data_IF_294771061223
#
_entry.id   IF_294771061223
#
_cell.length_a   1.000
_cell.length_b   1.000
_cell.length_c   1.000
_cell.angle_alpha   90.00
_cell.angle_beta   90.00
_cell.angle_gamma   90.00
#
_symmetry.space_group_name_H-M   'P 1'
#
loop_
_entity.id
_entity.type
_entity.pdbx_description
1 polymer ?
#
# COMPACT_ATOMS: atom_id res chain seq x y z
N UNK A 1 -19.36 10.93 -59.24
CA UNK A 1 -19.24 10.55 -58.02
C UNK A 1 -18.00 9.98 -58.10
N UNK A 2 -17.12 10.34 -57.08
CA UNK A 2 -15.63 9.99 -57.06
C UNK A 2 -16.07 8.69 -55.77
N UNK A 3 -15.50 7.74 -55.31
CA UNK A 3 -15.87 7.09 -54.15
C UNK A 3 -13.99 7.09 -53.87
N UNK A 4 -13.35 7.79 -53.02
CA UNK A 4 -12.44 7.81 -52.79
C UNK A 4 -12.35 6.59 -51.31
N UNK A 5 -11.88 5.38 -51.80
CA UNK A 5 -11.12 4.01 -50.94
C UNK A 5 -9.93 4.95 -50.23
N UNK A 6 -10.75 4.91 -48.97
CA UNK A 6 -9.21 5.26 -47.85
C UNK A 6 -8.83 4.03 -47.71
N UNK A 7 -7.76 3.52 -48.18
CA UNK A 7 -6.54 2.61 -47.93
C UNK A 7 -6.32 2.77 -46.87
N UNK A 8 -7.12 1.65 -45.39
CA UNK A 8 -6.31 1.68 -44.54
C UNK A 8 -5.22 0.24 -44.60
N UNK A 9 -3.75 1.76 -44.47
CA UNK A 9 -2.57 1.02 -44.36
C UNK A 9 -2.52 -0.29 -42.86
N UNK A 10 -2.58 -1.47 -43.31
CA UNK A 10 -2.71 -2.13 -42.54
C UNK A 10 -1.28 -1.67 -41.70
N UNK A 11 -0.63 -1.48 -41.02
CA UNK A 11 0.26 -0.68 -40.16
C UNK A 11 0.88 -1.89 -39.38
N UNK A 12 2.15 -2.26 -39.77
CA UNK A 12 2.94 -3.61 -39.23
C UNK A 12 2.92 -3.49 -37.71
N UNK A 13 2.86 -4.51 -36.77
CA UNK A 13 3.22 -4.35 -35.62
C UNK A 13 3.75 -3.38 -34.87
N UNK A 14 5.27 -3.52 -35.37
CA UNK A 14 6.49 -2.26 -34.87
C UNK A 14 5.68 -1.12 -35.35
N UNK A 15 5.39 -0.46 -36.22
CA UNK A 15 4.76 0.80 -36.50
C UNK A 15 3.74 1.03 -35.46
N UNK A 16 2.17 0.08 -35.01
CA UNK A 16 1.35 0.05 -34.42
C UNK A 16 1.62 0.45 -32.70
N UNK A 17 3.32 -0.26 -32.57
CA UNK A 17 3.52 0.02 -31.32
C UNK A 17 3.86 1.55 -31.14
N UNK A 18 4.62 1.79 -32.02
CA UNK A 18 5.64 3.21 -32.02
C UNK A 18 4.33 4.51 -31.60
N UNK A 19 3.10 3.74 -32.64
CA UNK A 19 2.17 5.12 -32.72
C UNK A 19 1.39 5.03 -31.40
N UNK A 20 1.34 4.08 -30.84
CA UNK A 20 0.73 3.63 -29.52
C UNK A 20 1.61 4.27 -28.68
N UNK A 21 3.21 4.54 -28.35
CA UNK A 21 3.96 4.66 -27.43
C UNK A 21 3.56 6.68 -27.68
N UNK A 22 4.08 7.37 -28.83
CA UNK A 22 3.45 8.43 -29.04
C UNK A 22 2.36 9.06 -29.03
N UNK A 23 0.92 8.36 -28.76
CA UNK A 23 -0.02 8.61 -28.10
C UNK A 23 -0.04 8.86 -26.35
N UNK A 24 0.63 7.60 -25.85
CA UNK A 24 0.38 7.44 -24.48
C UNK A 24 1.78 8.30 -23.71
N UNK A 25 2.73 8.91 -24.82
CA UNK A 25 3.74 9.75 -24.37
C UNK A 25 3.30 11.25 -24.42
N UNK A 26 2.37 11.90 -25.55
CA UNK A 26 1.38 12.76 -25.04
C UNK A 26 0.39 12.91 -24.19
N UNK A 27 -0.32 11.60 -23.76
CA UNK A 27 -1.61 11.92 -22.73
C UNK A 27 -0.65 11.87 -21.38
N UNK A 28 0.44 11.67 -21.18
CA UNK A 28 0.81 11.11 -19.73
C UNK A 28 1.20 12.36 -19.26
N UNK A 29 1.79 13.66 -20.10
CA UNK A 29 1.52 14.96 -19.83
C UNK A 29 0.74 15.58 -19.18
N UNK A 30 -0.49 15.17 -19.30
CA UNK A 30 -1.76 15.86 -18.68
C UNK A 30 -1.89 14.67 -17.32
N UNK A 31 -2.73 16.14 -16.27
CA UNK A 31 -2.99 15.12 -14.84
C UNK A 31 -3.67 13.95 -14.94
N UNK A 32 -3.26 12.63 -14.56
CA UNK A 32 -3.95 10.92 -14.35
C UNK A 32 -5.25 11.55 -14.16
N UNK A 33 -6.49 10.94 -14.92
CA UNK A 33 -7.93 10.68 -14.80
C UNK A 33 -8.61 12.05 -15.15
N UNK A 34 -7.82 12.62 -16.29
CA UNK A 34 -8.25 13.86 -16.59
C UNK A 34 -8.72 13.50 -17.82
N UNK A 35 -9.84 14.11 -18.63
CA UNK A 35 -10.30 13.90 -19.75
C UNK A 35 -9.40 13.71 -20.88
N UNK A 36 -8.27 14.67 -21.62
CA UNK A 36 -7.78 14.53 -21.78
C UNK A 36 -6.32 13.47 -22.37
N UNK A 37 -5.96 13.02 -20.62
CA UNK A 37 -5.11 11.86 -20.09
C UNK A 37 -6.09 10.20 -20.82
N UNK A 38 -7.21 10.17 -20.17
CA UNK A 38 -7.98 9.11 -20.41
C UNK A 38 -8.34 8.90 -22.27
N UNK A 39 -8.66 9.86 -22.85
CA UNK A 39 -8.74 9.19 -24.27
C UNK A 39 -7.64 9.53 -24.33
N UNK A 40 -6.16 9.84 -24.51
CA UNK A 40 -5.54 9.36 -25.44
C UNK A 40 -4.68 8.49 -24.59
N UNK A 41 -4.71 8.27 -23.28
CA UNK A 41 -4.68 6.45 -23.19
C UNK A 41 -5.16 5.85 -23.67
N UNK A 42 -6.81 5.97 -23.97
CA UNK A 42 -8.09 5.14 -24.51
C UNK A 42 -7.09 5.13 -26.46
N UNK A 43 -7.04 6.02 -26.80
CA UNK A 43 -6.45 5.98 -28.39
C UNK A 43 -5.32 4.85 -28.21
N UNK A 44 -3.97 5.19 -27.38
CA UNK A 44 -3.19 4.29 -27.29
C UNK A 44 -3.74 2.98 -27.36
N UNK A 45 -4.32 2.51 -26.66
CA UNK A 45 -4.42 1.21 -26.58
C UNK A 45 -5.11 0.85 -27.83
N UNK A 46 -6.00 1.46 -28.26
CA UNK A 46 -6.95 1.47 -29.78
C UNK A 46 -5.97 0.77 -30.67
N UNK A 47 -4.54 2.18 -30.72
CA UNK A 47 -3.93 1.74 -32.08
C UNK A 47 -2.84 0.09 -31.48
N UNK A 48 -3.00 0.16 -30.35
CA UNK A 48 -2.23 -1.17 -29.97
C UNK A 48 -2.44 -1.83 -28.55
N UNK A 49 -3.45 -2.81 -28.52
CA UNK A 49 -4.03 -3.52 -27.12
C UNK A 49 -2.76 -4.43 -26.35
N UNK A 50 -2.07 -4.71 -27.27
CA UNK A 50 -0.91 -5.45 -26.51
C UNK A 50 -0.17 -4.21 -25.74
N UNK A 51 0.37 -2.68 -25.67
CA UNK A 51 1.11 -1.77 -24.80
C UNK A 51 0.47 -1.75 -23.95
N UNK A 52 1.22 -2.96 -22.94
CA UNK A 52 0.80 -3.26 -21.35
C UNK A 52 0.67 -1.90 -20.52
N UNK A 53 1.61 -1.04 -20.60
CA UNK A 53 1.57 0.61 -20.15
C UNK A 53 0.56 1.14 -20.23
N UNK A 54 0.21 1.53 -21.65
CA UNK A 54 -1.10 2.01 -21.76
C UNK A 54 -2.54 1.01 -21.29
N UNK A 55 -2.50 -0.01 -21.17
CA UNK A 55 -3.71 -0.97 -20.97
C UNK A 55 -3.94 -0.57 -19.37
N UNK A 56 -2.47 -0.89 -18.75
CA UNK A 56 -2.58 -0.47 -17.06
C UNK A 56 -3.17 0.66 -16.58
N UNK A 57 -2.42 1.80 -17.26
CA UNK A 57 -2.46 3.32 -17.13
C UNK A 57 -4.43 3.19 -17.39
N UNK A 58 -5.27 2.87 -18.18
CA UNK A 58 -6.64 3.12 -18.52
C UNK A 58 -7.58 1.93 -17.18
N UNK A 59 -6.95 1.84 -16.71
CA UNK A 59 -7.47 1.23 -15.55
C UNK A 59 -7.48 2.37 -14.44
N UNK A 60 -6.45 2.93 -13.97
CA UNK A 60 -6.03 3.69 -12.77
C UNK A 60 -7.09 4.44 -12.16
N UNK A 61 -7.41 5.25 -13.30
CA UNK A 61 -8.83 6.49 -12.80
C UNK A 61 -10.06 5.45 -12.61
N UNK A 62 -10.17 4.59 -12.69
CA UNK A 62 -11.50 3.73 -12.04
C UNK A 62 -10.96 3.05 -10.77
N UNK A 63 -9.85 2.82 -10.73
CA UNK A 63 -9.37 2.18 -9.34
C UNK A 63 -9.45 3.53 -8.11
N UNK A 64 -8.86 4.49 -8.55
CA UNK A 64 -8.92 5.87 -7.59
C UNK A 64 -10.27 5.78 -7.35
N UNK A 65 -11.21 5.97 -8.14
CA UNK A 65 -12.48 6.52 -8.29
C UNK A 65 -13.60 5.44 -7.76
N UNK A 66 -12.95 4.53 -7.09
CA UNK A 66 -13.77 3.45 -6.24
C UNK A 66 -14.80 2.63 -6.99
N UNK A 67 -14.28 2.31 -8.29
CA UNK A 67 -15.12 1.92 -9.30
C UNK A 67 -14.36 0.59 -9.83
N UNK A 68 -14.20 -0.77 -8.98
CA UNK A 68 -13.89 -2.08 -8.78
C UNK A 68 -14.36 -3.10 -10.47
N UNK A 69 -15.69 -2.63 -10.63
CA UNK A 69 -16.49 -3.15 -11.88
C UNK A 69 -15.81 -2.97 -13.15
N UNK A 70 -15.18 -1.63 -13.39
CA UNK A 70 -14.55 -1.42 -14.03
C UNK A 70 -12.99 -1.16 -14.33
N UNK A 71 -12.36 -0.96 -12.95
CA UNK A 71 -11.13 -1.57 -12.50
C UNK A 71 -10.58 -2.75 -13.04
N UNK A 72 -11.32 -3.29 -12.26
CA UNK A 72 -10.78 -4.84 -12.30
C UNK A 72 -10.41 -5.91 -13.75
N UNK A 73 -11.50 -5.54 -14.31
CA UNK A 73 -11.43 -6.23 -16.30
C UNK A 73 -10.26 -5.74 -16.75
N UNK A 74 -10.12 -4.31 -16.71
CA UNK A 74 -9.11 -3.51 -17.37
C UNK A 74 -7.72 -4.06 -17.08
N UNK A 75 -7.69 -3.99 -15.64
CA UNK A 75 -6.27 -4.71 -14.79
C UNK A 75 -5.84 -5.62 -15.05
N UNK A 76 -6.70 -6.62 -15.33
CA UNK A 76 -6.48 -8.47 -16.41
C UNK A 76 -6.27 -8.79 -17.08
N UNK A 77 -6.54 -7.32 -18.07
CA UNK A 77 -5.67 -7.68 -19.38
C UNK A 77 -4.44 -7.09 -19.01
N UNK A 78 -4.14 -5.81 -18.30
CA UNK A 78 -2.38 -5.81 -18.16
C UNK A 78 -1.72 -7.15 -17.96
N UNK A 79 -2.75 -7.78 -16.85
CA UNK A 79 -1.86 -9.12 -15.85
C UNK A 79 -1.48 -9.94 -17.14
N UNK A 80 -2.54 -9.95 -17.96
CA UNK A 80 -2.17 -10.89 -19.23
C UNK A 80 -1.08 -10.54 -20.06
N UNK A 81 -0.73 -9.88 -19.98
CA UNK A 81 0.34 -8.73 -20.90
C UNK A 81 1.82 -9.23 -19.91
N UNK A 82 1.68 -8.80 -18.71
CA UNK A 82 3.10 -8.60 -18.01
C UNK A 82 2.21 -9.02 -16.43
N UNK A 83 2.38 -10.67 -16.54
CA UNK A 83 2.31 -11.21 -14.93
C UNK A 83 3.08 -10.98 -13.62
N UNK A 84 4.58 -11.27 -14.44
CA UNK A 84 5.42 -11.00 -13.10
C UNK A 84 5.62 -9.33 -12.88
N UNK A 85 5.03 -8.41 -13.41
CA UNK A 85 4.69 -7.15 -12.80
C UNK A 85 3.71 -6.78 -12.14
N UNK A 86 2.72 -7.14 -13.10
CA UNK A 86 1.27 -7.07 -12.50
C UNK A 86 0.75 -7.70 -11.50
N UNK A 87 1.18 -8.97 -11.12
CA UNK A 87 0.29 -9.50 -9.89
C UNK A 87 0.56 -9.06 -8.73
N UNK A 88 1.90 -8.64 -8.28
CA UNK A 88 2.07 -8.49 -7.23
C UNK A 88 1.49 -6.89 -7.03
N UNK A 89 1.07 -5.69 -7.89
CA UNK A 89 0.54 -4.64 -7.73
C UNK A 89 -0.69 -4.82 -7.61
N UNK A 90 -1.35 -6.15 -8.44
CA UNK A 90 -2.81 -5.92 -8.16
C UNK A 90 -2.96 -6.87 -6.80
N UNK A 91 -1.97 -7.28 -6.07
CA UNK A 91 -2.22 -7.79 -4.43
C UNK A 91 -1.90 -6.77 -4.23
N UNK A 92 -0.98 -5.61 -3.83
CA UNK A 92 -0.93 -4.12 -3.37
C UNK A 92 -2.48 -3.50 -3.60
N UNK A 93 -2.89 -3.32 -5.01
CA UNK A 93 -4.29 -3.18 -4.88
C UNK A 93 -5.66 -3.31 -4.33
N UNK A 94 -5.61 -4.70 -4.31
CA UNK A 94 -6.67 -5.27 -3.72
C UNK A 94 -6.74 -5.20 -1.88
N UNK A 95 -5.07 -5.16 -1.48
CA UNK A 95 -5.16 -4.45 0.16
C UNK A 95 -5.81 -3.44 0.21
N UNK A 96 -5.01 -2.27 -0.19
CA UNK A 96 -5.24 -1.03 -0.15
C UNK A 96 -6.84 -0.40 -0.45
N UNK A 97 -6.99 -0.39 -1.50
CA UNK A 97 -8.22 0.12 -2.08
C UNK A 97 -10.10 -0.60 -1.73
N UNK A 98 -9.44 -2.06 -1.44
CA UNK A 98 -10.41 -2.71 -1.63
C UNK A 98 -10.60 -3.76 -0.07
N UNK A 99 -9.81 -3.55 0.94
CA UNK A 99 -9.36 -4.54 1.92
C UNK A 99 -9.87 -5.91 1.38
N UNK A 100 -9.23 -6.35 0.65
CA UNK A 100 -9.63 -7.90 -0.13
C UNK A 100 -7.54 -8.51 0.47
N UNK A 101 -8.28 -8.74 1.68
CA UNK A 101 -6.51 -9.33 2.31
C UNK A 101 -6.57 -10.65 1.63
N UNK A 102 -7.40 -11.62 1.27
CA UNK A 102 -7.59 -12.95 0.58
C UNK A 102 -7.24 -13.07 -0.49
N UNK A 103 -7.25 -11.86 -1.28
CA UNK A 103 -6.86 -11.68 -3.02
C UNK A 103 -5.60 -11.20 -2.58
N UNK A 104 -5.14 -10.19 -2.28
CA UNK A 104 -4.06 -9.48 -1.56
C UNK A 104 -3.43 -10.62 -1.67
N UNK A 105 -2.91 -11.45 -0.55
CA UNK A 105 -2.46 -12.78 -0.57
C UNK A 105 -1.98 -13.72 -1.31
N UNK A 106 -3.54 -13.58 -1.84
CA UNK A 106 -3.04 -15.10 -3.09
C UNK A 106 -2.28 -14.37 -4.24
N UNK A 107 -2.46 -13.41 -4.81
CA UNK A 107 -1.51 -12.60 -5.61
C UNK A 107 0.64 -12.71 -5.10
N UNK A 108 0.46 -12.11 -3.69
CA UNK A 108 1.56 -11.53 -3.07
C UNK A 108 2.15 -13.40 -3.55
N UNK A 109 1.50 -14.61 -3.25
CA UNK A 109 1.46 -15.85 -3.41
C UNK A 109 1.88 -16.59 -4.54
N UNK A 110 0.85 -16.04 -5.72
CA UNK A 110 1.52 -15.65 -6.80
C UNK A 110 2.87 -15.41 -7.70
N UNK A 111 3.06 -14.45 -6.77
CA UNK A 111 4.49 -13.13 -7.21
C UNK A 111 5.58 -14.08 -7.17
N UNK A 112 5.63 -14.98 -6.07
CA UNK A 112 6.77 -15.63 -5.24
C UNK A 112 6.70 -16.85 -6.48
N UNK A 113 5.69 -17.45 -7.14
CA UNK A 113 5.94 -18.38 -7.79
C UNK A 113 6.54 -17.77 -9.33
N UNK A 114 5.99 -16.74 -9.52
CA UNK A 114 6.61 -16.03 -10.79
C UNK A 114 8.12 -15.46 -10.90
N UNK A 115 8.67 -15.04 -9.91
CA UNK A 115 9.79 -14.25 -9.21
C UNK A 115 10.13 -15.35 -8.71
N UNK A 116 10.74 -16.66 -8.22
CA UNK A 116 10.78 -17.11 -7.33
C UNK A 116 12.52 -17.27 -6.56
N UNK A 117 13.39 -16.28 -7.14
CA UNK A 117 14.62 -15.36 -7.09
C UNK A 117 14.39 -14.19 -6.24
N UNK A 118 13.64 -13.54 -6.15
CA UNK A 118 13.11 -12.39 -6.23
C UNK A 118 12.02 -11.68 -5.48
N UNK A 119 12.27 -11.02 -4.63
CA UNK A 119 10.74 -10.93 -4.00
C UNK A 119 10.37 -9.01 -4.16
N UNK A 120 9.54 -9.37 -5.10
CA UNK A 120 9.28 -7.90 -5.58
C UNK A 120 8.26 -6.90 -4.31
N UNK A 121 8.98 -5.96 -4.83
CA UNK A 121 8.09 -4.62 -3.75
C UNK A 121 7.37 -3.61 -4.81
N UNK A 122 6.10 -4.06 -4.64
CA UNK A 122 5.48 -2.80 -5.21
C UNK A 122 4.59 -1.99 -3.88
N UNK A 123 5.27 -0.51 -4.74
CA UNK A 123 5.16 0.31 -4.32
C UNK A 123 5.86 0.61 -3.26
N UNK A 124 7.35 0.44 -3.13
CA UNK A 124 8.70 0.48 -2.31
C UNK A 124 8.73 -0.46 -1.43
N UNK A 125 7.80 -0.84 -0.73
CA UNK A 125 7.81 -2.51 -0.10
C UNK A 125 7.72 -3.98 -0.51
N UNK A 126 8.44 -4.70 0.23
CA UNK A 126 8.65 -6.04 -0.48
C UNK A 126 6.56 -6.36 0.15
N UNK A 127 6.76 -7.60 -0.75
CA UNK A 127 5.30 -8.56 -0.92
C UNK A 127 5.37 -9.27 0.76
N UNK A 128 6.34 -9.33 1.19
CA UNK A 128 6.58 -10.03 2.36
C UNK A 128 5.77 -8.71 3.66
N UNK A 129 5.97 -7.62 3.16
CA UNK A 129 5.26 -6.45 3.99
C UNK A 129 4.40 -6.36 3.84
N UNK A 130 3.96 -6.30 2.89
CA UNK A 130 2.43 -6.37 2.30
C UNK A 130 1.40 -7.79 2.73
N UNK A 131 1.91 -8.63 3.08
CA UNK A 131 1.88 -9.93 3.71
C UNK A 131 1.30 -9.83 4.89
N UNK A 132 2.33 -8.97 5.63
CA UNK A 132 2.37 -8.34 7.35
C UNK A 132 1.03 -8.00 7.46
N UNK A 133 0.82 -7.00 6.78
CA UNK A 133 -0.43 -6.19 6.35
C UNK A 133 -1.74 -6.62 6.31
N UNK A 134 -1.82 -7.60 5.25
CA UNK A 134 -3.15 -8.46 5.37
C UNK A 134 -3.18 -9.57 6.16
N UNK A 135 -2.71 -10.39 6.76
CA UNK A 135 -2.72 -10.90 7.69
C UNK A 135 -2.72 -10.33 9.08
N UNK A 136 -2.39 -8.72 9.11
CA UNK A 136 -3.18 -8.48 10.18
C UNK A 136 -4.57 -7.98 9.66
N UNK A 137 -4.73 -7.16 8.64
CA UNK A 137 -6.08 -7.32 8.22
C UNK A 137 -7.42 -8.53 8.43
N UNK A 138 -6.86 -9.68 8.46
CA UNK A 138 -7.57 -11.16 9.24
C UNK A 138 -7.33 -11.58 10.29
N UNK A 139 -6.69 -10.63 11.14
CA UNK A 139 -6.77 -10.81 12.43
C UNK A 139 -5.39 -11.97 12.89
N UNK A 140 -5.06 -12.72 11.22
CA UNK A 140 -3.81 -14.06 11.87
C UNK A 140 -2.43 -12.98 12.22
N UNK A 141 -2.25 -12.69 13.62
CA UNK A 141 -1.47 -11.84 14.22
C UNK A 141 0.02 -12.75 14.21
N UNK A 142 -0.54 -14.89 14.19
CA UNK A 142 0.98 -15.48 13.93
C UNK A 142 1.83 -15.36 12.76
N UNK A 143 1.17 -15.34 11.38
CA UNK A 143 1.45 -14.84 10.10
C UNK A 143 1.55 -13.71 9.93
N UNK A 144 0.79 -12.57 10.71
CA UNK A 144 1.34 -10.96 10.23
C UNK A 144 2.56 -10.87 10.88
N UNK A 145 3.15 -11.26 11.98
CA UNK A 145 4.29 -11.27 13.02
C UNK A 145 5.34 -11.85 12.12
N UNK A 146 5.24 -12.87 11.50
CA UNK A 146 6.49 -13.88 11.10
C UNK A 146 7.09 -13.51 9.77
N UNK A 147 5.78 -11.81 9.11
CA UNK A 147 5.75 -12.03 7.56
C UNK A 147 6.52 -10.28 7.97
N UNK A 148 6.08 -9.60 8.89
CA UNK A 148 7.13 -8.67 9.36
C UNK A 148 8.39 -8.78 9.92
N UNK A 149 8.60 -10.09 10.65
CA UNK A 149 9.87 -10.10 11.29
C UNK A 149 10.76 -10.62 9.89
N UNK A 150 10.18 -11.69 8.93
CA UNK A 150 10.99 -11.73 8.20
C UNK A 150 11.66 -10.56 7.29
N UNK A 151 10.40 -9.46 6.91
CA UNK A 151 10.90 -8.60 5.90
C UNK A 151 11.71 -7.43 7.07
N UNK A 152 11.70 -7.46 8.65
CA UNK A 152 12.56 -6.89 9.49
C UNK A 152 13.77 -7.40 8.99
N UNK A 153 14.07 -8.66 9.49
CA UNK A 153 15.39 -9.17 9.38
C UNK A 153 16.36 -9.45 7.73
N UNK A 154 15.13 -9.45 6.52
CA UNK A 154 16.15 -9.01 5.25
C UNK A 154 16.59 -7.57 5.64
N UNK A 155 15.36 -6.63 5.49
CA UNK A 155 16.22 -5.13 5.67
C UNK A 155 17.13 -4.70 6.33
N UNK A 156 17.34 -5.42 7.34
CA UNK A 156 18.59 -4.94 8.30
C UNK A 156 19.64 -5.92 7.80
N UNK A 157 19.57 -6.82 7.81
CA UNK A 157 20.88 -7.79 6.87
C UNK A 157 21.24 -6.97 5.66
N UNK A 158 20.67 -6.60 4.81
CA UNK A 158 21.12 -5.79 3.51
C UNK A 158 21.50 -4.32 3.28
N UNK A 159 20.91 -3.88 4.38
CA UNK A 159 21.14 -2.25 4.68
C UNK A 159 21.10 -1.73 5.79
N UNK A 160 21.19 -2.22 7.11
CA UNK A 160 20.95 -1.83 8.23
C UNK A 160 19.84 -1.56 9.11
N UNK A 161 19.54 -1.95 10.39
CA UNK A 161 18.29 -1.77 10.74
C UNK A 161 17.61 -0.28 10.82
N UNK A 162 18.53 0.37 10.63
CA UNK A 162 18.31 1.93 10.36
C UNK A 162 17.79 2.84 9.26
N UNK A 163 17.53 1.74 8.64
CA UNK A 163 17.03 1.62 6.98
C UNK A 163 15.85 1.06 6.88
N UNK A 164 15.41 0.06 7.46
CA UNK A 164 14.18 -0.67 7.89
C UNK A 164 13.46 0.39 8.45
N UNK A 165 12.17 0.42 6.92
CA UNK A 165 10.73 1.49 6.91
C UNK A 165 10.13 0.97 8.47
N UNK A 166 10.16 2.50 9.10
CA UNK A 166 9.25 2.54 10.11
C UNK A 166 7.70 2.28 10.24
N UNK A 167 7.35 2.38 9.26
CA UNK A 167 5.79 1.33 9.09
C UNK A 167 5.84 -0.27 9.91
N UNK A 168 6.65 -0.83 9.01
CA UNK A 168 7.30 -2.06 9.20
C UNK A 168 7.17 -2.59 11.27
N UNK A 169 7.92 -1.56 11.57
CA UNK A 169 7.73 -1.80 13.35
C UNK A 169 6.58 -1.31 14.04
N UNK A 170 6.34 -0.38 13.52
CA UNK A 170 4.88 0.31 13.53
C UNK A 170 3.90 -1.13 13.44
N UNK A 171 3.55 -1.66 12.60
CA UNK A 171 2.75 -2.52 12.24
C UNK A 171 3.06 -3.88 12.70
N UNK A 172 4.00 -4.57 12.69
CA UNK A 172 4.27 -5.24 13.81
C UNK A 172 4.36 -5.52 15.00
N UNK A 173 4.21 -3.98 15.90
CA UNK A 173 3.91 -3.56 16.94
C UNK A 173 2.68 -3.91 17.02
N UNK A 174 1.76 -3.29 16.43
CA UNK A 174 0.22 -3.39 16.14
C UNK A 174 0.09 -4.64 16.14
N UNK A 175 0.43 -5.53 15.43
CA UNK A 175 -0.26 -6.90 15.40
C UNK A 175 0.14 -8.23 17.01
N UNK A 176 1.21 -7.40 17.25
CA UNK A 176 1.65 -8.01 18.55
C UNK A 176 1.04 -7.21 19.69
N UNK A 177 0.61 -5.66 19.64
CA UNK A 177 -0.41 -5.95 20.55
C UNK A 177 -1.90 -6.55 20.61
N UNK A 178 -2.69 -6.42 19.39
CA UNK A 178 -3.91 -6.90 19.21
C UNK A 178 -3.77 -8.87 19.44
N UNK A 179 -2.07 -8.88 19.74
CA UNK A 179 -2.27 -10.85 20.08
C UNK A 179 -1.89 -10.56 21.22
N UNK A 180 -2.13 -9.46 22.25
CA UNK A 180 -1.97 -8.94 23.83
C UNK A 180 -0.04 -9.57 24.28
N UNK A 181 0.65 -9.50 23.50
CA UNK A 181 2.19 -9.59 23.67
C UNK A 181 2.83 -8.36 23.64
N UNK A 182 2.48 -7.96 24.67
CA UNK A 182 2.65 -6.26 25.33
C UNK A 182 4.46 -5.86 25.07
N UNK A 183 5.05 -7.36 25.96
CA UNK A 183 6.57 -6.94 25.75
C UNK A 183 6.80 -6.95 24.63
N UNK A 184 6.58 -7.92 23.27
CA UNK A 184 7.34 -7.53 21.70
C UNK A 184 6.66 -6.50 21.39
N UNK A 185 5.25 -5.72 21.34
CA UNK A 185 4.73 -4.82 21.39
C UNK A 185 5.44 -3.79 21.23
N UNK A 186 6.03 -3.37 22.42
CA UNK A 186 6.81 -2.59 23.16
C UNK A 186 7.95 -2.08 22.40
N UNK A 187 8.55 -3.08 22.32
CA UNK A 187 10.15 -3.22 21.82
C UNK A 187 10.11 -2.73 20.21
N UNK A 188 8.73 -3.07 19.31
CA UNK A 188 8.87 -2.45 17.97
C UNK A 188 8.61 -1.19 18.23
N UNK A 189 7.41 -0.98 19.14
CA UNK A 189 7.11 0.44 19.00
C UNK A 189 8.22 1.28 19.44
N UNK A 190 9.01 0.58 20.64
CA UNK A 190 10.56 1.76 20.57
C UNK A 190 11.34 1.85 19.67
N UNK A 191 11.41 0.64 18.45
CA UNK A 191 11.99 0.89 17.62
C UNK A 191 11.81 1.69 16.64
N UNK A 192 10.21 1.77 16.69
CA UNK A 192 9.73 2.72 15.44
C UNK A 192 10.01 4.00 15.98
N UNK A 193 9.72 4.71 17.01
CA UNK A 193 10.12 5.72 17.58
C UNK A 193 11.99 6.15 17.89
N UNK A 194 12.87 5.34 17.57
CA UNK A 194 13.97 5.29 17.93
C UNK A 194 14.44 5.86 16.33
N UNK A 195 13.90 5.29 15.51
CA UNK A 195 14.50 5.43 13.66
C UNK A 195 13.05 7.00 13.34
N UNK A 196 12.46 7.48 14.18
CA UNK A 196 11.34 8.57 13.86
C UNK A 196 11.90 9.50 14.86
N UNK A 197 12.87 9.85 15.15
CA UNK A 197 12.86 10.50 16.29
C UNK A 197 12.04 10.90 16.86
N UNK A 198 11.73 10.10 17.46
CA UNK A 198 10.41 9.97 18.52
C UNK A 198 9.18 10.87 18.38
N UNK A 199 9.01 10.92 17.13
CA UNK A 199 7.70 11.28 16.48
C UNK A 199 6.73 10.51 15.67
N UNK A 200 5.91 10.13 16.85
CA UNK A 200 4.40 9.40 16.28
C UNK A 200 3.93 9.22 17.20
N UNK A 201 2.79 9.57 16.85
CA UNK A 201 1.44 9.92 17.32
C UNK A 201 0.82 8.13 17.71
N UNK A 202 0.63 7.29 16.33
CA UNK A 202 0.23 5.75 16.16
C UNK A 202 1.27 5.16 17.67
N UNK A 203 2.31 4.74 17.75
CA UNK A 203 3.58 3.95 18.60
C UNK A 203 3.08 5.06 19.85
N UNK A 204 2.90 5.75 20.34
CA UNK A 204 2.64 6.35 21.35
C UNK A 204 0.96 6.01 21.99
N UNK A 205 0.00 6.22 21.20
CA UNK A 205 -0.88 6.15 21.18
C UNK A 205 -1.06 3.88 22.12
N UNK A 206 -0.72 3.51 20.72
CA UNK A 206 -0.30 1.86 21.42
C UNK A 206 -0.18 1.73 22.77
N UNK A 207 1.23 2.63 22.73
CA UNK A 207 2.42 2.04 24.19
C UNK A 207 1.75 2.91 25.51
N UNK A 208 0.68 3.66 25.42
CA UNK A 208 -0.21 4.60 26.02
C UNK A 208 -1.36 3.49 26.47
N UNK A 209 -1.76 2.86 25.70
CA UNK A 209 -2.98 1.60 25.92
C UNK A 209 -2.04 0.52 26.76
N UNK A 210 -0.92 -0.19 26.62
CA UNK A 210 -0.29 -1.17 27.13
C UNK A 210 -0.32 -0.56 28.40
N UNK A 211 0.82 0.44 28.66
CA UNK A 211 0.89 1.04 29.87
C UNK A 211 -0.97 1.21 30.93
N UNK A 212 -1.74 1.77 30.31
CA UNK A 212 -2.94 1.82 31.30
C UNK A 212 -3.66 -0.09 31.56
N UNK A 213 -3.16 -0.38 30.69
CA UNK A 213 -3.19 -2.22 30.77
C UNK A 213 -2.92 -2.73 31.84
N UNK A 214 -1.54 -2.00 32.15
CA UNK A 214 -0.51 -2.29 33.47
C UNK A 214 -0.51 -1.42 34.02
N UNK A 215 -1.58 -0.56 34.38
CA UNK A 215 -2.18 0.14 35.82
C UNK A 215 -0.99 1.42 36.01
N UNK A 216 -0.60 1.30 34.82
CA UNK A 216 0.59 2.04 35.15
C UNK A 216 0.28 4.05 34.59
N UNK A 217 -0.51 4.26 35.16
CA UNK A 217 -1.41 5.50 34.90
C UNK A 217 -0.96 6.53 34.57
N UNK A 218 0.15 7.29 35.47
CA UNK A 218 1.40 8.58 35.19
C UNK A 218 1.67 8.52 33.59
N UNK A 219 2.11 7.20 33.08
CA UNK A 219 2.87 7.22 32.08
C UNK A 219 2.12 6.78 31.15
N UNK A 220 0.76 6.09 31.27
CA UNK A 220 -0.11 6.27 30.26
C UNK A 220 -0.71 7.96 29.53
N UNK A 221 -0.74 9.03 31.16
CA UNK A 221 -1.58 9.82 30.46
C UNK A 221 -0.05 10.46 29.77
N UNK A 222 1.28 10.85 30.22
CA UNK A 222 2.29 11.18 30.15
C UNK A 222 2.30 11.23 28.42
N UNK A 223 2.00 9.79 28.14
CA UNK A 223 2.37 8.84 26.94
C UNK A 223 1.55 9.19 25.59
N UNK A 224 0.10 9.43 26.44
CA UNK A 224 -1.14 9.91 25.30
C UNK A 224 -1.29 11.59 24.84
N UNK A 225 -0.78 12.46 26.39
CA UNK A 225 -0.13 13.99 26.00
C UNK A 225 0.72 14.00 24.78
N UNK A 226 1.84 13.32 24.84
CA UNK A 226 2.83 13.08 23.95
C UNK A 226 2.87 12.73 22.24
N UNK A 227 1.21 11.73 22.12
CA UNK A 227 0.57 11.61 21.24
C UNK A 227 -0.13 12.33 20.47
N UNK A 228 -0.67 13.15 21.16
CA UNK A 228 -1.66 14.25 21.03
C UNK A 228 -1.16 15.32 20.40
N UNK A 229 0.26 15.42 20.61
CA UNK A 229 0.65 16.74 20.47
C UNK A 229 1.43 16.24 18.99
N UNK A 230 2.24 15.16 18.84
CA UNK A 230 2.26 14.76 17.71
C UNK A 230 1.46 14.53 16.62
N UNK A 231 0.40 13.76 16.84
CA UNK A 231 -0.39 13.94 15.89
C UNK A 231 -1.04 15.69 15.37
N UNK A 232 -0.80 16.79 15.88
CA UNK A 232 -1.31 18.18 15.90
C UNK A 232 -0.40 18.77 15.49
N UNK A 233 0.86 17.65 15.04
CA UNK A 233 1.52 18.24 14.45
C UNK A 233 2.15 17.57 12.65
N UNK A 234 1.28 16.43 12.56
CA UNK A 234 1.01 15.40 11.73
C UNK A 234 1.85 14.28 11.66
N UNK A 235 2.11 13.87 12.66
CA UNK A 235 3.58 12.75 12.94
C UNK A 235 1.99 11.29 13.03
N UNK A 236 1.59 11.05 11.93
CA UNK A 236 0.66 9.74 12.03
C UNK A 236 0.66 9.35 10.94
N UNK A 237 0.35 8.18 10.79
CA UNK A 237 0.33 6.98 9.88
C UNK A 237 -0.46 7.13 8.94
N UNK A 238 -0.40 8.17 8.26
CA UNK A 238 -1.97 8.19 6.93
C UNK A 238 -1.15 7.96 5.35
N UNK A 239 -2.23 7.90 5.03
CA UNK A 239 -1.82 8.16 3.21
C UNK A 239 -3.14 8.97 2.39
N UNK A 240 -2.61 9.16 0.98
CA UNK A 240 -3.33 9.77 0.38
C UNK A 240 -4.17 8.57 -0.74
N UNK A 241 -5.56 9.18 -0.79
CA UNK A 241 -6.89 8.28 -1.28
C UNK A 241 -7.74 7.12 -0.44
N UNK A 242 -6.51 6.71 0.60
CA UNK A 242 -7.25 5.52 1.67
C UNK A 242 -6.87 5.73 2.65
N UNK A 243 -7.60 5.27 3.85
CA UNK A 243 -7.27 4.85 4.99
C UNK A 243 -6.54 4.13 5.13
N UNK A 244 -5.30 4.29 6.06
CA UNK A 244 -4.30 3.24 6.46
C UNK A 244 -4.98 2.18 7.74
N UNK A 245 -4.38 0.82 7.82
CA UNK A 245 -5.14 -0.05 8.18
C UNK A 245 -4.78 0.10 9.42
N UNK A 246 -5.73 0.45 10.53
CA UNK A 246 -6.05 0.74 11.80
C UNK A 246 -5.39 2.16 11.80
N UNK A 247 -6.11 2.84 11.15
CA UNK A 247 -6.47 4.86 10.78
C UNK A 247 -6.14 5.07 12.06
N UNK A 248 -5.20 6.01 13.01
CA UNK A 248 -5.25 6.58 14.25
C UNK A 248 -6.09 8.25 13.78
N UNK A 249 -7.41 8.28 14.75
CA UNK A 249 -7.84 9.53 14.31
C UNK A 249 -7.63 10.36 15.63
N UNK A 250 -7.87 12.01 15.72
CA UNK A 250 -7.54 13.00 16.67
C UNK A 250 -8.64 12.02 18.18
N UNK A 251 -9.61 12.02 17.97
CA UNK A 251 -11.30 11.05 18.83
C UNK A 251 -10.41 10.33 19.37
N UNK A 252 -10.06 9.17 19.04
CA UNK A 252 -9.27 8.33 19.61
C UNK A 252 -7.99 8.45 20.58
N UNK A 253 -7.46 9.30 20.27
CA UNK A 253 -6.41 10.10 21.50
C UNK A 253 -7.17 10.75 22.20
N UNK A 254 -8.33 11.32 21.95
CA UNK A 254 -8.66 11.96 23.12
C UNK A 254 -9.71 11.19 24.33
N UNK A 255 -10.08 10.28 23.49
CA UNK A 255 -11.25 9.21 24.39
C UNK A 255 -10.10 8.38 25.21
N UNK A 256 -8.95 7.83 24.66
CA UNK A 256 -7.90 7.46 25.42
C UNK A 256 -7.71 8.32 26.61
N UNK A 257 -7.46 9.70 26.40
CA UNK A 257 -7.11 10.17 27.28
C UNK A 257 -7.73 10.46 28.60
N UNK A 258 -9.00 10.44 27.96
CA UNK A 258 -10.23 10.72 28.89
C UNK A 258 -10.45 9.45 30.04
N UNK A 259 -10.37 8.50 29.43
CA UNK A 259 -10.61 7.15 29.76
C UNK A 259 -9.44 6.70 31.08
N UNK A 260 -8.41 7.50 30.37
CA UNK A 260 -6.99 7.36 31.44
C UNK A 260 -7.00 8.06 32.66
N UNK A 261 -7.77 9.58 32.37
CA UNK A 261 -7.70 10.56 33.85
C UNK A 261 -8.99 9.71 34.50
N UNK A 262 -10.18 9.24 34.23
CA UNK A 262 -11.11 8.58 34.93
C UNK A 262 -10.47 6.99 35.52
N UNK A 263 -9.60 6.32 35.01
CA UNK A 263 -9.12 5.28 35.73
C UNK A 263 -8.61 5.70 36.84
#
# INVERSE_FOLDING_TARGET
>A
MVFSCNKTTNLTPTKKREQAEKKYKKAIQFMQGSTPFQNGIAEAVAIDSTYEAAVYELSVADLKRGLPNKWLPQYNKAVKLDSATRIPWRGYLYLWFYRDYKKAIADFNASDTLTPNFIDAPQGHSVDYWRGIAYLGLNDYKKSNAYFEKHIAKETKEFGEDYVDVTAFLYNGISYFEAKNYNKAILNFDKQLEYSRNLSADAKYYKAKIYLAENKKEKALKTITEAINDFNQGYNNKRAYVETLRQLYLEDLIELKEEIIKF
#
